data_IF_482660075655
#
_entry.id   IF_482660075655
#
_cell.length_a   1.000
_cell.length_b   1.000
_cell.length_c   1.000
_cell.angle_alpha   90.00
_cell.angle_beta   90.00
_cell.angle_gamma   90.00
#
_symmetry.space_group_name_H-M   'P 1'
#
loop_
_entity.id
_entity.type
_entity.pdbx_description
1 polymer ?
#
# COMPACT_ATOMS: atom_id res chain seq x y z
N UNK A 1 8.16 18.92 -21.20
CA UNK A 1 8.64 19.40 -20.20
C UNK A 1 8.90 18.12 -19.10
N UNK A 2 10.19 18.59 -19.31
CA UNK A 2 11.14 17.51 -18.26
C UNK A 2 10.47 17.69 -17.04
N UNK A 3 10.04 16.92 -16.32
CA UNK A 3 10.16 16.64 -14.73
C UNK A 3 11.35 16.78 -14.04
N UNK A 4 11.73 18.09 -13.63
CA UNK A 4 12.67 17.83 -13.12
C UNK A 4 13.15 17.18 -11.59
N UNK A 5 13.82 16.09 -11.20
CA UNK A 5 13.38 15.14 -10.62
C UNK A 5 14.27 15.70 -8.81
N UNK A 6 13.67 16.56 -8.52
CA UNK A 6 14.33 16.82 -6.97
C UNK A 6 14.58 15.77 -6.43
N UNK A 7 15.69 15.84 -5.67
CA UNK A 7 16.32 14.92 -4.69
C UNK A 7 15.64 14.43 -3.55
N UNK A 8 15.70 13.14 -3.06
CA UNK A 8 14.82 12.89 -1.85
C UNK A 8 14.56 13.36 -0.68
N UNK A 9 13.56 14.20 -0.68
CA UNK A 9 12.71 15.15 0.43
C UNK A 9 13.13 14.21 1.52
N UNK A 10 13.33 15.16 2.70
CA UNK A 10 13.16 14.22 3.96
C UNK A 10 11.90 14.81 5.06
N UNK A 11 11.44 15.89 4.05
CA UNK A 11 10.51 17.14 4.65
C UNK A 11 8.62 16.59 4.16
N UNK A 12 9.20 15.97 2.87
CA UNK A 12 8.04 15.66 2.20
C UNK A 12 7.10 14.67 1.80
N UNK A 13 6.33 14.09 1.64
CA UNK A 13 6.04 12.24 1.57
C UNK A 13 6.25 12.31 0.10
N UNK A 14 7.20 10.75 -0.45
CA UNK A 14 7.39 10.69 -1.77
C UNK A 14 5.59 10.51 -2.31
N UNK A 15 5.96 10.61 -3.28
CA UNK A 15 4.74 11.12 -4.20
C UNK A 15 4.46 9.45 -5.08
N UNK A 16 3.51 8.92 -4.52
CA UNK A 16 2.74 8.06 -5.21
C UNK A 16 2.08 8.29 -6.77
N UNK A 17 2.48 7.04 -7.26
CA UNK A 17 2.37 6.89 -9.08
C UNK A 17 1.79 5.72 -8.97
N UNK A 18 1.08 5.32 -10.20
CA UNK A 18 1.08 3.86 -10.54
C UNK A 18 2.02 3.13 -11.23
N UNK A 19 3.23 3.59 -11.28
CA UNK A 19 4.44 2.42 -11.32
C UNK A 19 5.39 1.85 -10.77
N UNK A 20 5.18 3.28 -9.22
CA UNK A 20 6.51 3.36 -8.53
C UNK A 20 6.02 3.08 -7.30
N UNK A 21 5.00 2.13 -7.23
CA UNK A 21 4.85 1.79 -5.82
C UNK A 21 5.81 0.43 -4.85
N UNK A 22 6.57 -0.18 -5.64
CA UNK A 22 7.09 -0.86 -5.51
C UNK A 22 8.38 0.26 -4.11
N UNK A 23 9.14 1.30 -5.18
CA UNK A 23 10.09 2.29 -5.17
C UNK A 23 9.19 3.31 -3.66
N UNK A 24 8.12 3.75 -3.85
CA UNK A 24 7.06 4.14 -2.80
C UNK A 24 7.07 3.67 -1.62
N UNK A 25 6.66 2.63 -1.55
CA UNK A 25 5.63 2.07 0.15
C UNK A 25 7.15 1.88 0.52
N UNK A 26 8.66 1.58 0.33
CA UNK A 26 9.85 1.62 1.60
C UNK A 26 9.95 3.12 1.50
N UNK A 27 10.20 3.61 1.17
CA UNK A 27 10.45 5.43 1.33
C UNK A 27 9.41 6.05 2.10
N UNK A 28 8.02 5.47 1.64
CA UNK A 28 7.23 6.47 2.61
C UNK A 28 7.24 5.66 4.03
N UNK A 29 7.33 4.21 3.96
CA UNK A 29 7.89 3.83 5.80
C UNK A 29 8.99 4.40 6.10
N UNK A 30 9.68 4.60 5.67
CA UNK A 30 11.33 5.60 6.04
C UNK A 30 10.81 6.91 6.62
N UNK A 31 9.87 7.52 5.87
CA UNK A 31 9.62 8.91 5.93
C UNK A 31 8.26 8.75 7.47
N UNK A 32 7.56 7.76 7.45
CA UNK A 32 6.95 7.93 8.96
C UNK A 32 7.50 7.62 10.25
N UNK A 33 8.88 6.61 9.30
CA UNK A 33 9.77 6.65 10.81
C UNK A 33 10.40 7.38 11.38
N UNK A 34 10.71 8.31 10.16
CA UNK A 34 11.59 9.61 10.85
C UNK A 34 10.48 10.35 11.10
N UNK A 35 9.91 10.70 10.59
CA UNK A 35 8.78 11.99 11.10
C UNK A 35 8.22 11.64 12.72
N UNK A 36 8.51 10.22 13.49
CA UNK A 36 7.79 9.79 14.57
C UNK A 36 7.61 8.37 14.48
N UNK A 37 8.52 8.43 15.27
CA UNK A 37 8.61 6.52 15.58
C UNK A 37 7.13 6.10 16.01
N UNK A 38 6.34 7.18 16.76
CA UNK A 38 4.96 6.26 17.14
C UNK A 38 4.12 6.41 16.24
N UNK A 39 4.07 7.70 15.07
CA UNK A 39 3.57 7.28 13.82
C UNK A 39 3.28 6.27 12.68
N UNK A 40 4.88 5.41 12.99
CA UNK A 40 5.09 4.17 12.35
C UNK A 40 4.33 3.19 12.91
N UNK A 41 4.41 2.58 14.40
CA UNK A 41 3.53 2.27 15.32
C UNK A 41 2.09 2.25 15.30
N UNK A 42 1.53 3.04 15.12
CA UNK A 42 0.25 3.47 14.88
C UNK A 42 -0.56 2.36 13.91
N UNK A 43 0.49 2.61 12.60
CA UNK A 43 0.48 1.92 11.08
C UNK A 43 0.72 0.47 11.54
N UNK A 44 1.33 -0.43 12.15
CA UNK A 44 1.43 -1.90 12.25
C UNK A 44 0.69 -2.27 13.61
N UNK A 45 0.59 -1.57 14.46
CA UNK A 45 -0.04 -2.15 16.02
C UNK A 45 -1.65 -1.76 16.00
N UNK A 46 -1.40 -0.56 15.57
CA UNK A 46 -2.74 0.16 15.08
C UNK A 46 -3.10 1.32 16.39
N UNK A 47 -4.03 1.98 16.21
CA UNK A 47 -4.35 2.75 17.54
C UNK A 47 -5.86 2.04 18.29
N UNK A 48 -6.30 2.04 19.49
CA UNK A 48 -7.28 1.84 20.26
C UNK A 48 -8.31 2.74 20.76
N UNK A 49 -9.40 2.75 20.76
CA UNK A 49 -10.51 3.65 20.87
C UNK A 49 -10.52 4.25 22.68
N UNK A 50 -10.25 4.83 23.18
CA UNK A 50 -10.49 5.28 24.20
C UNK A 50 -11.59 4.39 24.78
N UNK A 51 -12.43 4.38 24.11
CA UNK A 51 -13.90 3.75 24.37
C UNK A 51 -13.74 2.26 25.22
N UNK A 52 -12.68 1.26 24.41
CA UNK A 52 -12.17 0.30 24.53
C UNK A 52 -11.48 -0.51 25.68
N UNK A 53 -10.48 0.59 25.91
CA UNK A 53 -9.69 0.98 26.67
C UNK A 53 -10.57 0.91 28.07
N UNK A 54 -11.32 2.17 28.15
CA UNK A 54 -12.79 2.30 29.35
C UNK A 54 -13.63 0.54 29.62
N UNK A 55 -13.81 0.11 28.61
CA UNK A 55 -14.64 -1.17 28.68
C UNK A 55 -13.60 -2.42 29.36
N UNK A 56 -12.31 -2.22 29.00
CA UNK A 56 -11.80 -3.76 29.55
C UNK A 56 -10.80 -2.78 30.46
N UNK A 57 -10.97 -1.77 31.26
CA UNK A 57 -10.34 -1.21 32.29
C UNK A 57 -8.68 -1.07 32.72
N UNK A 58 -8.15 -1.37 31.41
CA UNK A 58 -6.42 -1.24 31.41
C UNK A 58 -6.30 0.29 31.42
N UNK A 59 -5.45 0.28 32.70
CA UNK A 59 -4.81 1.85 33.27
C UNK A 59 -3.80 2.38 32.29
N UNK A 60 -4.35 2.81 30.77
CA UNK A 60 -3.25 3.99 30.07
C UNK A 60 -3.24 4.89 31.46
N UNK A 61 -1.89 5.56 31.14
CA UNK A 61 -2.09 6.93 31.46
C UNK A 61 -2.07 8.11 30.75
N UNK A 62 -2.89 8.87 30.95
CA UNK A 62 -2.99 9.97 30.42
C UNK A 62 -2.59 10.44 29.01
N UNK A 63 -0.92 10.81 29.50
CA UNK A 63 0.20 10.45 28.39
C UNK A 63 0.12 9.35 27.10
N UNK A 64 0.42 8.26 27.80
CA UNK A 64 0.14 7.33 26.88
C UNK A 64 -1.18 7.50 25.69
N UNK A 65 -2.05 7.87 26.33
CA UNK A 65 -3.13 7.79 25.14
C UNK A 65 -2.84 8.78 24.20
N UNK A 66 -2.50 10.31 24.87
CA UNK A 66 -2.08 11.13 24.13
C UNK A 66 -1.35 10.91 23.20
N UNK A 67 -0.16 10.15 23.46
CA UNK A 67 1.07 9.53 22.67
C UNK A 67 0.47 8.92 21.56
N UNK A 68 -0.45 7.88 21.87
CA UNK A 68 -0.68 6.95 20.66
C UNK A 68 -1.70 7.75 19.52
N UNK A 69 -2.83 8.69 20.08
CA UNK A 69 -3.52 8.90 19.46
C UNK A 69 -2.50 10.03 18.65
N UNK A 70 -1.77 11.37 18.83
CA UNK A 70 -1.16 11.82 18.58
C UNK A 70 -0.17 10.84 17.23
N UNK A 71 0.34 9.98 17.62
CA UNK A 71 1.01 9.19 16.46
C UNK A 71 -0.21 8.53 15.05
N UNK A 72 -1.21 7.85 15.78
CA UNK A 72 -2.33 7.85 15.00
C UNK A 72 -2.53 9.13 13.82
N UNK A 73 -2.97 9.92 14.43
CA UNK A 73 -3.60 11.10 13.82
C UNK A 73 -2.24 11.72 12.31
N UNK A 74 -1.08 11.57 13.12
CA UNK A 74 0.28 12.32 12.24
C UNK A 74 0.34 11.33 11.22
N UNK A 75 -0.08 9.46 11.63
CA UNK A 75 0.13 8.98 10.53
C UNK A 75 -1.70 9.04 9.51
N UNK A 76 -2.36 9.27 9.81
CA UNK A 76 -3.00 9.24 8.72
C UNK A 76 -2.93 10.40 8.36
N UNK A 77 -2.88 11.29 8.53
CA UNK A 77 -2.81 12.75 7.78
C UNK A 77 -0.99 12.76 6.87
N UNK A 78 0.09 11.86 6.72
CA UNK A 78 0.68 11.24 6.03
C UNK A 78 0.40 10.72 4.73
N UNK A 79 -0.42 9.52 5.56
CA UNK A 79 -1.19 8.16 4.50
C UNK A 79 -2.16 9.28 3.56
N UNK A 80 -2.99 10.11 3.79
CA UNK A 80 -3.51 11.08 3.04
C UNK A 80 -3.16 11.86 1.64
N UNK A 81 -2.35 12.93 2.51
CA UNK A 81 -1.13 13.30 1.27
C UNK A 81 0.02 13.04 0.82
N UNK A 82 0.18 11.07 0.64
CA UNK A 82 0.86 10.64 -0.17
C UNK A 82 -0.12 9.73 -1.01
N UNK A 83 -1.17 9.59 -0.94
CA UNK A 83 -1.84 8.81 -1.99
C UNK A 83 -2.88 9.40 -3.08
N UNK A 84 -2.89 9.09 -4.02
CA UNK A 84 -3.78 9.38 -5.37
C UNK A 84 -5.51 10.00 -5.15
N UNK A 85 -5.90 10.49 -5.22
CA UNK A 85 -7.52 11.19 -5.37
C UNK A 85 -8.54 9.45 -5.01
N UNK A 86 -8.56 9.07 -5.93
CA UNK A 86 -9.15 7.75 -5.78
C UNK A 86 -9.61 7.06 -4.69
N UNK A 87 -7.61 6.78 -4.37
CA UNK A 87 -7.50 5.92 -3.05
C UNK A 87 -7.88 6.70 -2.06
N UNK A 88 -7.49 7.98 -1.76
CA UNK A 88 -8.04 8.92 -0.56
C UNK A 88 -9.25 8.46 -0.32
N UNK A 89 -10.41 8.78 -1.57
CA UNK A 89 -11.59 8.17 -0.99
C UNK A 89 -12.18 7.05 -0.41
N UNK A 90 -11.34 6.49 -0.51
CA UNK A 90 -11.51 4.73 0.15
C UNK A 90 -11.22 5.00 1.57
N UNK A 91 -10.32 5.74 1.50
CA UNK A 91 -9.75 5.82 3.01
C UNK A 91 -9.77 6.99 4.00
N UNK A 92 -10.72 8.26 3.49
CA UNK A 92 -10.86 9.31 4.26
C UNK A 92 -11.81 9.39 5.77
N UNK A 93 -12.77 8.40 5.60
CA UNK A 93 -13.59 7.60 6.63
C UNK A 93 -12.52 7.24 7.60
N UNK A 94 -11.35 7.05 7.57
CA UNK A 94 -10.46 5.71 8.40
C UNK A 94 -10.07 6.65 9.35
N UNK A 95 -10.63 5.86 11.00
CA UNK A 95 -10.17 6.63 12.26
C UNK A 95 -8.77 6.30 12.33
N UNK A 96 -8.54 5.10 12.16
CA UNK A 96 -7.34 4.52 12.23
C UNK A 96 -6.53 4.33 10.95
N UNK A 97 -5.09 4.79 11.30
CA UNK A 97 -3.92 4.97 10.28
C UNK A 97 -3.50 3.73 10.04
N UNK A 98 -3.73 2.09 11.12
CA UNK A 98 -3.70 0.79 10.87
C UNK A 98 -5.00 0.31 9.19
N UNK A 99 -5.94 1.21 9.63
CA UNK A 99 -6.92 0.48 8.53
C UNK A 99 -6.71 1.33 7.44
N UNK A 100 -6.56 2.76 6.98
CA UNK A 100 -6.40 3.04 6.20
C UNK A 100 -5.34 2.43 5.17
N UNK A 101 -4.09 2.21 5.71
CA UNK A 101 -2.66 1.48 5.39
C UNK A 101 -2.76 0.62 4.85
N UNK A 102 -4.06 -0.59 5.41
CA UNK A 102 -4.52 -1.64 4.93
C UNK A 102 -5.44 -1.57 3.77
N UNK A 103 -6.39 -0.92 3.69
CA UNK A 103 -6.82 -0.35 2.58
C UNK A 103 -6.15 0.18 1.38
N UNK A 104 -5.45 0.77 1.42
CA UNK A 104 -4.25 1.76 0.41
C UNK A 104 -3.35 0.51 0.31
N UNK A 105 -2.75 -0.79 0.72
CA UNK A 105 -2.13 -1.41 0.74
C UNK A 105 -2.56 -3.11 -0.62
N UNK A 106 -4.58 -2.74 -0.35
CA UNK A 106 -5.10 -3.20 -1.05
C UNK A 106 -5.42 -2.95 -2.61
N UNK A 107 -5.60 -1.23 -2.78
CA UNK A 107 -6.23 -0.79 -3.86
C UNK A 107 -4.75 -1.11 -4.72
N UNK A 108 -3.44 -0.75 -3.90
CA UNK A 108 -2.43 -0.84 -5.19
C UNK A 108 -1.80 -1.97 -5.30
N UNK A 109 -1.87 -2.82 -4.51
CA UNK A 109 -1.70 -4.98 -4.69
C UNK A 109 -2.03 -5.63 -5.31
N UNK A 110 -3.89 -5.09 -5.34
CA UNK A 110 -4.71 -5.80 -5.74
C UNK A 110 -5.00 -6.98 -4.39
N UNK A 111 -6.14 -7.97 -3.86
CA UNK A 111 -5.94 -8.48 -2.80
C UNK A 111 -5.13 -10.17 -3.36
N UNK A 112 -5.51 -10.83 -2.33
CA UNK A 112 -4.81 -11.93 -2.24
C UNK A 112 -5.76 -12.95 -3.51
N UNK A 113 -6.97 -12.73 -3.44
CA UNK A 113 -7.61 -13.58 -4.11
C UNK A 113 -7.13 -12.94 -5.68
N UNK A 114 -7.35 -11.58 -6.26
CA UNK A 114 -6.62 -10.95 -7.37
C UNK A 114 -5.71 -11.73 -7.95
N UNK A 115 -4.36 -11.48 -7.25
CA UNK A 115 -3.17 -12.15 -7.43
C UNK A 115 -3.41 -13.74 -7.74
N UNK A 116 -4.12 -14.40 -6.49
CA UNK A 116 -3.99 -15.80 -6.81
C UNK A 116 -4.58 -16.18 -8.34
N UNK A 117 -6.20 -15.27 -8.38
CA UNK A 117 -6.72 -15.76 -10.00
C UNK A 117 -5.63 -15.27 -11.27
N UNK A 118 -5.16 -14.17 -10.98
CA UNK A 118 -3.68 -13.51 -12.18
C UNK A 118 -3.33 -14.63 -12.29
N UNK A 119 -2.51 -15.40 -11.20
CA UNK A 119 -1.78 -16.44 -11.14
C UNK A 119 -1.83 -17.80 -11.83
N UNK A 120 -3.38 -18.14 -11.41
CA UNK A 120 -3.57 -19.25 -12.18
C UNK A 120 -4.33 -18.72 -13.79
N UNK A 121 -4.66 -18.02 -13.82
CA UNK A 121 -5.15 -17.46 -15.29
C UNK A 121 -4.07 -17.43 -16.00
N UNK A 122 -2.62 -17.00 -15.74
CA UNK A 122 -1.44 -17.14 -16.84
C UNK A 122 -1.04 -18.97 -16.49
N UNK A 123 -1.07 -19.08 -15.24
CA UNK A 123 -0.60 -20.77 -15.51
C UNK A 123 -2.03 -21.65 -16.35
N UNK A 124 -2.86 -20.92 -16.32
CA UNK A 124 -4.14 -22.03 -17.17
C UNK A 124 -3.66 -21.82 -18.85
N UNK A 125 -3.65 -20.54 -19.18
CA UNK A 125 -2.91 -20.30 -20.27
C UNK A 125 -1.40 -20.95 -21.15
N UNK A 126 -0.71 -20.54 -19.91
CA UNK A 126 0.83 -21.25 -20.09
C UNK A 126 0.42 -23.15 -20.23
N UNK A 127 -0.25 -23.74 -19.36
CA UNK A 127 -0.81 -25.20 -19.94
C UNK A 127 -1.43 -25.73 -21.03
N UNK A 128 -2.19 -24.62 -21.40
CA UNK A 128 -2.91 -24.84 -22.62
C UNK A 128 -1.75 -24.29 -23.95
N UNK A 129 -0.93 -23.39 -23.31
CA UNK A 129 -0.05 -23.15 -24.52
C UNK A 129 0.57 -24.48 -25.76
N UNK A 130 -0.07 -24.24 -26.99
CA UNK A 130 0.73 -25.54 -27.36
C UNK A 130 1.09 -25.40 -28.82
N UNK A 131 2.12 -25.37 -29.88
CA UNK A 131 2.69 -24.88 -30.93
C UNK A 131 1.22 -25.65 -32.02
N UNK A 132 1.11 -25.21 -32.82
CA UNK A 132 0.26 -25.61 -33.72
C UNK A 132 0.77 -26.24 -35.23
N UNK A 133 0.90 -26.70 -36.05
CA UNK A 133 1.50 -27.55 -37.16
C UNK A 133 1.71 -26.65 -38.07
N UNK A 134 0.44 -25.74 -38.55
CA UNK A 134 0.65 -24.39 -39.39
C UNK A 134 1.36 -23.32 -38.62
N UNK A 135 1.36 -23.00 -36.86
CA UNK A 135 2.32 -22.28 -36.65
C UNK A 135 4.08 -21.86 -36.55
N UNK A 136 4.47 -20.71 -37.03
CA UNK A 136 5.89 -20.92 -37.30
C UNK A 136 6.14 -20.23 -35.78
N UNK A 137 7.41 -20.68 -35.17
CA UNK A 137 8.21 -20.43 -34.60
C UNK A 137 8.20 -18.96 -33.93
N UNK A 138 8.17 -17.76 -34.66
CA UNK A 138 8.19 -16.66 -34.29
C UNK A 138 6.58 -16.09 -33.67
N UNK A 139 5.58 -16.69 -34.34
CA UNK A 139 4.21 -16.28 -34.37
C UNK A 139 4.13 -17.24 -32.69
N UNK A 140 4.28 -18.59 -32.67
CA UNK A 140 4.59 -19.20 -31.00
C UNK A 140 5.33 -18.53 -30.29
N UNK A 141 6.49 -17.89 -30.83
CA UNK A 141 6.98 -17.32 -29.18
C UNK A 141 6.56 -16.00 -29.06
N UNK A 142 5.95 -15.31 -29.94
CA UNK A 142 4.83 -13.76 -29.60
C UNK A 142 3.81 -14.56 -28.92
N UNK A 143 3.16 -15.52 -28.87
CA UNK A 143 2.07 -15.89 -27.99
C UNK A 143 2.01 -16.27 -27.06
N UNK A 144 3.85 -16.51 -26.76
CA UNK A 144 4.67 -16.30 -25.06
C UNK A 144 4.77 -15.82 -24.69
N UNK A 145 5.20 -14.56 -25.26
CA UNK A 145 5.38 -13.29 -24.78
C UNK A 145 4.51 -12.62 -24.43
N UNK A 146 3.22 -12.66 -24.85
CA UNK A 146 1.85 -12.19 -24.57
C UNK A 146 1.39 -12.56 -23.02
N UNK A 147 1.54 -14.03 -22.80
CA UNK A 147 1.28 -14.53 -21.28
C UNK A 147 2.69 -13.95 -20.70
N UNK A 148 3.75 -13.47 -20.51
CA UNK A 148 4.35 -13.27 -19.66
C UNK A 148 4.16 -11.73 -19.31
N UNK A 149 4.14 -10.68 -20.27
CA UNK A 149 3.68 -9.40 -19.91
C UNK A 149 2.64 -8.87 -19.51
#
# INVERSE_FOLDING_TARGET
>A
MEIIRKGPSISRPPVLDAKNYSYWKPRMISFLKTLDGRAWRAVVAGWELPMIILFLNLKLTGLMLRTSLCGNSRAINVVFNGVHFNVFKLINSCSSAKEAWKIFEVAYKGTTKVKIWRSQLVTSKFEALKMSEDESVAEYNERVMEIVN
#
